data_IF_300603068991
#
_entry.id   IF_300603068991
#
_cell.length_a   1.000
_cell.length_b   1.000
_cell.length_c   1.000
_cell.angle_alpha   90.00
_cell.angle_beta   90.00
_cell.angle_gamma   90.00
#
_symmetry.space_group_name_H-M   'P 1'
#
loop_
_entity.id
_entity.type
_entity.pdbx_description
1 polymer ?
#
# COMPACT_ATOMS: atom_id res chain seq x y z
N UNK A 1 10.93 -17.60 -7.28
CA UNK A 1 12.03 -17.75 -8.33
C UNK A 1 13.92 -16.90 -7.58
N UNK A 2 14.70 -18.23 -7.85
CA UNK A 2 16.20 -17.68 -7.49
C UNK A 2 16.61 -16.76 -8.27
N UNK A 3 17.21 -15.25 -7.95
CA UNK A 3 18.06 -14.62 -8.63
C UNK A 3 19.44 -15.44 -8.77
N UNK A 4 19.93 -15.60 -10.27
CA UNK A 4 21.21 -16.03 -9.82
C UNK A 4 22.32 -14.72 -9.70
N UNK A 5 23.49 -15.21 -8.89
CA UNK A 5 24.71 -14.20 -8.46
C UNK A 5 25.11 -13.38 -9.88
N UNK A 6 25.18 -13.89 -11.19
CA UNK A 6 25.25 -12.84 -12.10
C UNK A 6 24.23 -11.70 -12.14
N UNK A 7 23.36 -11.90 -12.07
CA UNK A 7 22.36 -10.94 -12.49
C UNK A 7 21.95 -10.04 -11.03
N UNK A 8 22.21 -10.24 -10.05
CA UNK A 8 22.88 -9.39 -8.87
C UNK A 8 24.05 -8.50 -8.67
N UNK A 9 25.55 -9.18 -9.68
CA UNK A 9 26.18 -8.36 -9.78
C UNK A 9 26.17 -7.36 -10.89
N UNK A 10 25.01 -7.66 -12.04
CA UNK A 10 25.02 -7.06 -13.26
C UNK A 10 24.14 -5.85 -13.06
N UNK A 11 23.05 -5.84 -11.49
CA UNK A 11 22.34 -4.93 -10.81
C UNK A 11 22.86 -3.86 -10.19
N UNK A 12 24.29 -4.79 -9.46
CA UNK A 12 25.19 -3.28 -8.94
C UNK A 12 25.80 -2.63 -9.53
N UNK A 13 26.25 -2.95 -11.03
CA UNK A 13 26.76 -1.91 -11.99
C UNK A 13 26.12 -1.18 -12.83
N UNK A 14 24.52 -1.08 -12.46
CA UNK A 14 23.91 -0.12 -13.22
C UNK A 14 24.18 1.03 -12.88
N UNK A 15 24.05 2.30 -13.83
CA UNK A 15 24.49 3.33 -13.46
C UNK A 15 23.33 3.93 -12.94
N UNK A 16 23.44 5.01 -11.76
CA UNK A 16 22.35 5.44 -10.85
C UNK A 16 22.51 6.64 -11.25
N UNK A 17 21.83 8.00 -11.42
CA UNK A 17 21.47 9.19 -11.04
C UNK A 17 20.77 9.49 -9.27
N UNK A 18 21.87 10.59 -8.66
CA UNK A 18 21.14 11.12 -7.58
C UNK A 18 20.00 12.04 -8.00
N UNK A 19 18.85 11.77 -7.16
CA UNK A 19 17.74 12.39 -7.04
C UNK A 19 17.55 13.62 -6.51
N UNK A 20 18.79 14.14 -5.62
CA UNK A 20 19.28 15.59 -5.11
C UNK A 20 20.32 16.60 -5.46
N UNK A 21 20.83 15.42 -6.31
CA UNK A 21 22.20 16.72 -6.72
C UNK A 21 22.70 15.62 -8.65
N UNK A 22 23.81 16.85 -9.20
CA UNK A 22 24.03 16.12 -10.22
C UNK A 22 24.98 14.80 -10.08
N UNK A 23 25.02 14.10 -9.12
CA UNK A 23 26.29 12.76 -9.24
C UNK A 23 25.35 11.36 -9.68
N UNK A 24 26.30 10.82 -10.71
CA UNK A 24 25.71 9.85 -11.21
C UNK A 24 27.28 8.67 -10.99
N UNK A 25 26.80 7.28 -10.70
CA UNK A 25 27.73 6.35 -10.86
C UNK A 25 27.16 5.19 -10.18
N UNK A 26 27.59 4.11 -10.01
CA UNK A 26 27.26 2.45 -10.19
C UNK A 26 26.31 2.57 -9.16
N UNK A 27 25.09 1.78 -9.03
CA UNK A 27 24.21 1.55 -8.01
C UNK A 27 24.77 1.06 -6.73
N UNK A 28 26.15 0.16 -6.39
CA UNK A 28 26.87 -0.06 -5.22
C UNK A 28 27.76 1.19 -4.30
N UNK A 29 27.81 2.15 -5.56
CA UNK A 29 28.63 3.47 -4.73
C UNK A 29 27.47 4.49 -4.38
N UNK A 30 26.07 4.03 -4.69
CA UNK A 30 24.56 4.94 -4.27
C UNK A 30 24.27 5.30 -2.96
N UNK A 31 24.63 4.35 -2.29
CA UNK A 31 24.34 4.10 -0.42
C UNK A 31 25.59 5.07 0.11
N UNK A 32 27.23 4.98 -0.28
CA UNK A 32 28.06 5.65 -0.22
C UNK A 32 27.57 6.98 -0.63
N UNK A 33 27.36 7.19 -1.41
CA UNK A 33 27.18 8.82 -1.94
C UNK A 33 26.44 9.30 -1.16
N UNK A 34 25.14 9.00 -0.66
CA UNK A 34 24.18 9.23 0.06
C UNK A 34 24.58 9.53 1.73
N UNK A 35 24.96 8.67 1.76
CA UNK A 35 25.57 8.93 3.50
C UNK A 35 27.12 9.91 3.68
N UNK A 36 27.48 9.97 2.59
CA UNK A 36 28.81 11.15 2.60
C UNK A 36 28.38 12.67 2.40
N UNK A 37 27.63 12.96 1.43
CA UNK A 37 26.87 14.09 0.92
C UNK A 37 25.82 14.33 1.66
N UNK A 38 24.87 13.41 2.30
CA UNK A 38 23.50 14.00 3.62
C UNK A 38 24.23 13.04 4.42
N UNK A 39 25.03 13.12 5.42
CA UNK A 39 25.48 12.52 6.42
C UNK A 39 24.85 13.30 7.77
N UNK A 40 23.97 14.85 7.43
CA UNK A 40 23.12 15.26 8.48
C UNK A 40 21.93 16.14 7.37
N UNK A 41 20.23 15.09 7.74
CA UNK A 41 19.36 15.32 7.13
C UNK A 41 18.48 15.61 8.42
N UNK A 42 17.78 16.62 8.21
CA UNK A 42 16.54 16.58 9.52
C UNK A 42 15.34 16.46 8.39
N UNK A 43 14.31 15.81 9.54
CA UNK A 43 12.69 15.92 8.70
C UNK A 43 12.58 17.33 9.18
N UNK A 44 11.63 17.66 7.89
CA UNK A 44 11.19 19.06 7.96
C UNK A 44 9.60 18.90 8.66
N UNK A 45 9.34 17.86 9.10
CA UNK A 45 7.60 17.53 9.61
C UNK A 45 8.31 17.50 10.82
N UNK A 46 8.80 17.10 11.82
CA UNK A 46 9.45 17.03 13.34
C UNK A 46 10.59 17.31 13.88
N UNK A 47 11.25 17.92 12.71
CA UNK A 47 12.94 18.15 13.00
C UNK A 47 13.90 17.18 14.00
N UNK A 48 13.27 16.17 13.71
CA UNK A 48 14.38 14.91 13.97
C UNK A 48 15.57 15.06 12.86
N UNK A 49 16.47 14.88 13.44
CA UNK A 49 18.02 14.89 13.11
C UNK A 49 18.35 13.47 12.76
N UNK A 50 18.96 13.13 11.78
CA UNK A 50 19.26 11.82 10.96
C UNK A 50 21.04 11.51 10.29
N UNK A 51 21.18 11.01 11.43
CA UNK A 51 22.68 10.85 10.23
C UNK A 51 23.06 9.66 9.22
N UNK A 52 21.85 9.38 8.88
CA UNK A 52 21.98 8.38 7.57
C UNK A 52 20.87 8.44 7.05
N UNK A 53 20.56 8.76 5.39
CA UNK A 53 19.49 8.96 4.67
C UNK A 53 18.61 7.63 4.91
N UNK A 54 19.24 6.25 5.20
CA UNK A 54 18.46 5.25 5.36
C UNK A 54 17.44 5.49 6.84
N UNK A 55 17.94 5.72 8.16
CA UNK A 55 17.15 5.73 8.66
C UNK A 55 16.21 7.38 8.71
N UNK A 56 16.82 8.29 7.95
CA UNK A 56 15.91 9.35 7.48
C UNK A 56 14.64 8.49 6.92
N UNK A 57 14.97 7.97 5.72
CA UNK A 57 13.82 7.03 4.79
C UNK A 57 13.40 6.43 5.53
N UNK A 58 13.04 5.68 6.35
CA UNK A 58 12.61 4.90 7.23
C UNK A 58 11.59 5.58 7.89
N UNK A 59 12.17 6.80 8.52
CA UNK A 59 11.39 7.51 9.49
C UNK A 59 10.47 7.75 8.66
N UNK A 60 10.38 8.68 7.10
CA UNK A 60 9.39 9.49 6.84
C UNK A 60 8.57 8.40 6.43
N UNK A 61 8.86 7.06 5.86
CA UNK A 61 7.81 6.14 5.63
C UNK A 61 7.33 5.89 6.40
N UNK A 62 7.58 5.48 7.85
CA UNK A 62 6.87 4.54 8.69
C UNK A 62 6.77 4.82 10.67
N UNK A 63 7.68 5.66 10.80
CA UNK A 63 8.11 6.39 12.31
C UNK A 63 7.74 8.28 12.26
N UNK A 64 7.58 8.82 11.20
CA UNK A 64 7.25 10.13 10.93
C UNK A 64 5.63 10.37 11.95
N UNK A 65 5.40 10.75 13.10
CA UNK A 65 3.93 11.00 13.00
C UNK A 65 3.63 12.47 13.12
N UNK A 66 4.61 13.11 12.64
CA UNK A 66 4.40 14.78 11.91
C UNK A 66 3.75 15.03 10.60
N UNK A 67 4.19 13.68 9.33
CA UNK A 67 4.30 13.66 8.79
C UNK A 67 2.66 13.67 7.98
N UNK A 68 2.43 15.05 6.87
CA UNK A 68 0.57 14.58 6.71
C UNK A 68 0.73 14.04 4.92
N UNK A 69 0.18 12.82 5.88
CA UNK A 69 0.08 11.85 4.55
C UNK A 69 -2.02 11.72 4.55
N UNK A 70 -2.11 11.06 3.42
CA UNK A 70 -3.36 10.96 2.66
C UNK A 70 -4.32 10.10 4.08
N UNK A 71 -5.59 10.46 3.62
CA UNK A 71 -6.48 9.25 4.61
C UNK A 71 -6.79 8.12 4.35
N UNK A 72 -6.75 7.83 4.98
CA UNK A 72 -6.82 6.19 4.87
C UNK A 72 -8.20 6.19 4.51
N UNK A 73 -8.75 7.07 3.87
CA UNK A 73 -10.44 6.92 3.34
C UNK A 73 -10.09 7.24 1.99
N UNK A 74 -9.13 7.61 1.42
CA UNK A 74 -8.86 8.26 -0.29
C UNK A 74 -9.60 7.46 -0.96
N UNK A 75 -9.80 6.03 -1.01
CA UNK A 75 -9.97 5.89 -2.02
C UNK A 75 -11.44 4.95 -1.70
N UNK A 76 -12.36 5.82 -0.60
CA UNK A 76 -13.94 5.73 -0.81
C UNK A 76 -14.20 7.47 -0.69
N UNK A 77 -13.20 8.33 -1.17
CA UNK A 77 -13.44 9.52 -1.30
C UNK A 77 -13.46 10.83 -0.55
N UNK A 78 -12.68 10.31 -0.17
CA UNK A 78 -11.79 11.16 1.63
C UNK A 78 -10.77 12.23 0.64
N UNK A 79 -10.70 13.22 0.65
CA UNK A 79 -9.57 13.96 0.01
C UNK A 79 -9.00 14.80 1.11
N UNK A 80 -9.32 14.46 2.16
CA UNK A 80 -8.38 15.01 3.29
C UNK A 80 -7.39 14.90 3.65
N UNK A 81 -6.01 15.36 3.86
CA UNK A 81 -4.43 15.55 4.51
C UNK A 81 -3.92 15.42 5.77
N UNK A 82 -3.81 14.64 6.49
CA UNK A 82 -3.51 14.68 7.87
C UNK A 82 -2.68 14.04 8.39
N UNK A 83 -2.65 15.04 9.46
CA UNK A 83 -1.05 14.56 10.15
C UNK A 83 -1.29 13.28 10.97
N UNK A 84 -0.28 12.28 10.52
CA UNK A 84 -0.09 10.56 10.88
C UNK A 84 -0.77 10.42 12.50
N UNK A 85 -0.22 11.60 12.90
CA UNK A 85 -0.63 11.66 14.55
C UNK A 85 -2.14 11.41 15.03
N UNK A 86 -2.75 12.15 14.11
CA UNK A 86 -3.85 12.81 14.01
C UNK A 86 -4.73 11.85 13.32
N UNK A 87 -4.67 11.06 12.73
CA UNK A 87 -5.43 10.13 11.63
C UNK A 87 -6.86 9.99 12.12
N UNK A 88 -7.06 9.83 13.73
CA UNK A 88 -7.94 9.40 14.52
C UNK A 88 -9.08 10.55 14.50
N UNK A 89 -8.57 11.83 14.65
CA UNK A 89 -9.45 13.04 14.45
C UNK A 89 -10.34 13.31 13.66
N UNK A 90 -10.33 12.99 11.91
CA UNK A 90 -11.14 13.49 10.99
C UNK A 90 -12.08 12.42 10.70
N UNK A 91 -12.34 11.27 11.72
CA UNK A 91 -13.35 10.59 11.55
C UNK A 91 -14.74 11.03 11.55
N UNK A 92 -14.61 12.02 12.57
CA UNK A 92 -16.48 13.03 12.86
C UNK A 92 -17.10 13.84 11.94
N UNK A 93 -15.75 14.05 10.92
CA UNK A 93 -16.51 15.18 9.81
C UNK A 93 -17.60 14.68 8.61
N UNK A 94 -18.49 15.41 8.25
CA UNK A 94 -19.37 15.10 7.41
C UNK A 94 -18.50 14.14 6.14
N UNK A 95 -17.43 13.81 5.60
CA UNK A 95 -17.34 13.67 4.42
C UNK A 95 -16.15 12.18 4.71
N UNK A 96 -15.52 12.25 6.03
CA UNK A 96 -15.49 10.88 6.72
C UNK A 96 -16.39 9.64 7.01
N UNK A 97 -17.80 10.42 7.68
CA UNK A 97 -18.61 9.25 7.58
C UNK A 97 -19.67 9.27 6.40
N UNK A 98 -19.26 9.87 5.20
CA UNK A 98 -19.87 9.65 3.99
C UNK A 98 -19.05 8.48 3.05
N UNK A 99 -17.48 8.61 3.21
CA UNK A 99 -16.55 7.59 2.95
C UNK A 99 -16.90 6.41 3.78
N UNK A 100 -16.95 6.29 5.40
CA UNK A 100 -17.45 4.87 5.60
C UNK A 100 -18.80 4.12 5.43
N UNK A 101 -19.31 5.50 4.78
CA UNK A 101 -21.13 4.88 4.96
C UNK A 101 -20.56 4.15 3.23
N UNK A 102 -19.23 4.79 2.24
CA UNK A 102 -19.16 3.96 1.14
C UNK A 102 -18.23 2.52 1.25
N UNK A 103 -17.84 2.34 2.41
CA UNK A 103 -16.99 1.20 2.97
C UNK A 103 -17.76 -0.32 3.26
N UNK A 104 -18.87 0.26 4.01
CA UNK A 104 -20.00 -0.54 4.96
C UNK A 104 -20.56 -0.87 3.22
N UNK A 105 -21.40 -0.23 2.71
CA UNK A 105 -21.97 -0.40 1.13
C UNK A 105 -21.13 -1.35 0.80
N UNK A 106 -19.98 -1.44 0.27
CA UNK A 106 -18.88 -2.31 -0.57
C UNK A 106 -19.22 -3.34 0.45
N UNK A 107 -19.17 -3.66 1.57
CA UNK A 107 -18.95 -4.87 2.01
C UNK A 107 -19.80 -5.64 1.89
N UNK A 108 -21.31 -4.98 2.29
CA UNK A 108 -22.76 -5.42 2.53
C UNK A 108 -22.86 -6.01 0.97
N UNK A 109 -22.34 -5.31 -0.38
CA UNK A 109 -22.44 -6.12 -1.46
C UNK A 109 -21.73 -7.30 -1.90
N UNK A 110 -20.37 -7.29 -1.16
CA UNK A 110 -19.60 -8.73 -1.05
C UNK A 110 -20.31 -9.59 0.02
N UNK A 111 -20.73 -9.51 1.19
CA UNK A 111 -21.48 -10.73 0.91
C UNK A 111 -23.06 -11.23 0.42
N UNK A 112 -23.63 -10.03 0.25
CA UNK A 112 -25.03 -10.51 -0.45
C UNK A 112 -24.29 -11.40 -1.92
N UNK A 113 -23.04 -10.79 -2.67
CA UNK A 113 -22.84 -11.58 -3.51
C UNK A 113 -22.26 -13.40 -3.38
N UNK A 114 -21.49 -13.41 -2.04
CA UNK A 114 -21.07 -14.79 -1.29
C UNK A 114 -22.08 -15.46 -1.04
N UNK A 115 -23.47 -14.87 -0.90
CA UNK A 115 -24.71 -15.90 -0.38
C UNK A 115 -25.07 -16.55 -1.57
N UNK A 116 -24.99 -15.34 -2.53
CA UNK A 116 -25.50 -16.36 -4.02
C UNK A 116 -24.47 -17.17 -5.00
N UNK A 117 -23.52 -17.73 -4.49
CA UNK A 117 -22.61 -19.00 -4.99
C UNK A 117 -22.65 -19.82 -4.16
N UNK A 118 -23.65 -20.05 -3.11
CA UNK A 118 -23.56 -21.39 -2.32
C UNK A 118 -25.13 -22.11 -1.99
N UNK A 119 -26.21 -21.55 -2.92
CA UNK A 119 -27.02 -22.08 -3.53
C UNK A 119 -27.11 -22.94 -4.54
N UNK A 120 -26.30 -23.68 -4.99
CA UNK A 120 -26.64 -25.06 -6.07
C UNK A 120 -27.88 -25.59 -5.87
N UNK A 121 -28.93 -26.30 -6.14
CA UNK A 121 -30.15 -26.81 -5.80
C UNK A 121 -29.91 -28.45 -6.16
N UNK A 122 -30.35 -29.24 -5.32
CA UNK A 122 -29.97 -30.77 -5.14
C UNK A 122 -30.75 -30.90 -6.31
N UNK A 123 -30.23 -31.34 -7.33
CA UNK A 123 -31.30 -32.51 -8.27
C UNK A 123 -31.40 -33.69 -7.55
N UNK A 124 -32.40 -33.73 -7.10
CA UNK A 124 -32.97 -35.08 -6.74
C UNK A 124 -33.66 -35.78 -8.27
N UNK A 125 -33.01 -36.89 -8.27
CA UNK A 125 -32.93 -37.41 -9.22
C UNK A 125 -34.48 -38.61 -8.85
N UNK A 126 -35.90 -38.19 -8.72
CA UNK A 126 -36.54 -38.64 -8.72
C UNK A 126 -37.03 -39.49 -10.11
N UNK A 127 -37.64 -40.57 -10.56
CA UNK A 127 -37.51 -41.83 -11.26
C UNK A 127 -38.60 -41.35 -12.20
N UNK A 128 -38.06 -41.88 -13.96
CA UNK A 128 -39.10 -42.02 -14.77
C UNK A 128 -39.22 -43.39 -14.73
N UNK A 129 -40.73 -43.48 -14.35
CA UNK A 129 -41.39 -44.99 -14.88
C UNK A 129 -41.60 -44.70 -16.27
N UNK A 130 -41.18 -45.65 -17.11
CA UNK A 130 -41.66 -45.72 -18.47
C UNK A 130 -42.31 -46.69 -18.83
N UNK A 131 -43.84 -47.01 -18.86
CA UNK A 131 -45.08 -47.78 -19.57
C UNK A 131 -44.89 -47.63 -21.14
N UNK A 132 -44.13 -48.75 -21.88
CA UNK A 132 -44.63 -49.12 -23.32
C UNK A 132 -44.47 -50.39 -23.63
N UNK A 133 -45.16 -51.29 -23.49
CA UNK A 133 -45.71 -52.13 -24.99
C UNK A 133 -44.66 -52.42 -26.00
N UNK A 134 -44.63 -53.86 -25.57
CA UNK A 134 -44.83 -54.96 -27.28
C UNK A 134 -45.26 -56.47 -26.25
#
# INVERSE_FOLDING_TARGET
VRLDRGFKNDMKSLPINCSFCQWTDALNNYQKHLDQSYSNVNCEDCDEQFNSVDKFNEHKVSKCQQLIVDCLLKDFGCNERVIRAKMEDPFLTKQHQHALLSVVRQMLLQLNNRQMDTDLPRTTTAGVYNPATA
#
